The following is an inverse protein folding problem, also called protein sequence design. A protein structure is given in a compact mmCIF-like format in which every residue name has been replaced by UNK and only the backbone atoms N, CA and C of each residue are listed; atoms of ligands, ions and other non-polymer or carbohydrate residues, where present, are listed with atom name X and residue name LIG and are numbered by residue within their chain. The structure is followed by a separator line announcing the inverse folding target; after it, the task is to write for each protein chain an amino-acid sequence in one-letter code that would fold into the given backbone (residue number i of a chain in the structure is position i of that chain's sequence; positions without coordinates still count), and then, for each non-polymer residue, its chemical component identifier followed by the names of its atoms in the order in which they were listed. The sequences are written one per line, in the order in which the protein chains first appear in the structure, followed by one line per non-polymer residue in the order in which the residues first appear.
data_IF_729023240575
#
_entry.id   IF_729023240575
#
_cell.length_a   1.000
_cell.length_b   1.000
_cell.length_c   1.000
_cell.angle_alpha   90.00
_cell.angle_beta   90.00
_cell.angle_gamma   90.00
#
_symmetry.space_group_name_H-M   'P 1'
#
loop_
_entity.id
_entity.type
_entity.pdbx_description
1 polymer ?
#
# COMPACT_ATOMS: atom_id res chain seq x y z
N UNK A 1 82.58 -13.83 -8.71
CA UNK A 1 82.68 -12.23 -8.30
C UNK A 1 81.14 -11.96 -8.65
N UNK A 2 80.63 -11.09 -7.65
CA UNK A 2 79.18 -10.77 -7.69
C UNK A 2 78.25 -11.70 -7.52
N UNK A 3 77.63 -11.70 -6.54
CA UNK A 3 76.37 -10.97 -6.46
C UNK A 3 75.15 -10.79 -7.10
N UNK A 4 73.65 -10.96 -7.06
CA UNK A 4 73.08 -11.64 -5.46
C UNK A 4 71.75 -10.61 -5.60
N UNK A 5 70.88 -11.70 -5.09
CA UNK A 5 69.17 -10.94 -4.56
C UNK A 5 68.26 -12.37 -4.35
N UNK A 6 68.27 -13.08 -3.15
CA UNK A 6 67.15 -13.60 -2.05
C UNK A 6 66.12 -13.09 -3.00
N UNK A 7 64.74 -13.95 -3.12
CA UNK A 7 63.48 -13.38 -3.08
C UNK A 7 62.80 -15.03 -2.25
N UNK A 8 62.42 -14.27 -0.82
CA UNK A 8 61.99 -15.33 -0.18
C UNK A 8 60.42 -15.65 -0.36
N UNK A 9 60.66 -16.90 -0.56
CA UNK A 9 59.06 -17.65 -0.96
C UNK A 9 58.62 -17.76 0.51
N UNK A 10 57.59 -16.86 1.08
CA UNK A 10 56.86 -17.22 2.21
C UNK A 10 55.72 -17.89 2.10
N UNK A 11 55.64 -19.19 2.12
CA UNK A 11 54.69 -20.02 2.31
C UNK A 11 53.95 -19.55 3.54
N UNK A 12 52.92 -19.20 3.49
CA UNK A 12 51.88 -19.10 4.54
C UNK A 12 51.18 -20.53 4.38
N UNK A 13 51.18 -21.03 5.82
CA UNK A 13 50.21 -22.36 5.86
C UNK A 13 49.18 -21.80 6.56
N UNK A 14 47.84 -22.16 6.01
CA UNK A 14 47.12 -22.25 7.15
C UNK A 14 45.72 -21.21 6.15
N UNK A 15 45.58 -21.15 4.83
CA UNK A 15 44.73 -21.07 4.12
C UNK A 15 43.28 -22.09 4.21
N UNK A 16 42.40 -21.62 5.31
CA UNK A 16 41.31 -22.81 5.13
C UNK A 16 40.35 -21.92 3.77
N UNK A 17 40.60 -23.18 2.97
CA UNK A 17 39.13 -23.21 1.87
C UNK A 17 38.09 -23.51 2.48
N UNK A 18 37.32 -22.53 3.41
CA UNK A 18 35.92 -22.44 3.33
C UNK A 18 35.44 -22.75 2.62
N UNK A 19 35.31 -24.24 2.16
CA UNK A 19 34.33 -25.01 1.41
C UNK A 19 32.61 -23.90 1.42
N UNK A 20 32.76 -22.94 0.81
CA UNK A 20 30.98 -22.41 0.98
C UNK A 20 30.02 -23.50 0.55
N UNK A 21 29.76 -24.16 1.61
CA UNK A 21 28.28 -25.03 1.62
C UNK A 21 27.45 -24.12 0.88
N UNK A 22 27.23 -23.55 -0.10
CA UNK A 22 25.69 -23.44 -0.60
C UNK A 22 24.45 -24.27 -0.45
N UNK A 23 24.02 -23.90 0.26
CA UNK A 23 22.35 -24.43 0.54
C UNK A 23 21.75 -24.49 -0.58
N UNK A 24 21.18 -25.92 -1.13
CA UNK A 24 20.75 -26.25 -2.56
C UNK A 24 19.29 -25.25 -1.97
N UNK A 25 19.52 -23.96 -3.14
CA UNK A 25 18.25 -23.11 -3.28
C UNK A 25 19.08 -21.42 -3.09
N UNK A 26 20.50 -21.41 -3.07
CA UNK A 26 20.77 -20.40 -2.91
C UNK A 26 21.24 -19.36 -4.31
N UNK A 27 21.02 -20.54 -5.27
CA UNK A 27 20.46 -19.79 -6.63
C UNK A 27 19.26 -19.30 -7.18
N UNK A 28 18.23 -19.76 -6.52
CA UNK A 28 16.94 -18.98 -6.48
C UNK A 28 17.14 -17.84 -6.51
N UNK A 29 16.94 -17.19 -7.45
CA UNK A 29 16.59 -15.72 -7.83
C UNK A 29 15.23 -15.11 -6.83
N UNK A 30 14.95 -14.94 -5.67
CA UNK A 30 14.14 -14.56 -4.94
C UNK A 30 12.75 -14.03 -5.88
N UNK A 31 11.67 -14.98 -6.28
CA UNK A 31 10.64 -14.56 -6.68
C UNK A 31 9.88 -13.26 -6.38
N UNK A 32 10.36 -11.94 -6.50
CA UNK A 32 9.71 -10.32 -6.54
C UNK A 32 8.02 -10.44 -6.70
N UNK A 33 7.27 -11.54 -6.34
CA UNK A 33 6.01 -11.87 -6.52
C UNK A 33 5.28 -11.24 -5.63
N UNK A 34 4.49 -10.18 -4.79
CA UNK A 34 3.86 -9.81 -3.96
C UNK A 34 3.48 -11.37 -3.32
N UNK A 35 3.10 -11.21 -2.15
CA UNK A 35 2.50 -11.83 -0.93
C UNK A 35 0.87 -11.86 -1.21
N UNK A 36 0.65 -13.02 -1.57
CA UNK A 36 -0.94 -13.89 -1.53
C UNK A 36 -1.65 -12.84 -0.96
N UNK A 37 -1.42 -12.53 0.23
CA UNK A 37 -2.55 -12.01 1.20
C UNK A 37 -2.40 -10.16 1.22
N UNK A 38 -1.34 -9.99 0.70
CA UNK A 38 -1.74 -8.33 -0.44
C UNK A 38 -2.22 -8.23 -1.27
N UNK A 39 -2.37 -9.05 -1.97
CA UNK A 39 -2.87 -9.55 -3.48
C UNK A 39 -4.63 -9.12 -3.48
N UNK A 40 -5.10 -10.32 -2.04
CA UNK A 40 -6.36 -10.82 -1.60
C UNK A 40 -6.95 -9.52 -0.95
N UNK A 41 -6.51 -8.76 -0.13
CA UNK A 41 -6.79 -7.61 0.76
C UNK A 41 -7.10 -6.88 -0.16
N UNK A 42 -5.82 -6.41 -1.12
CA UNK A 42 -5.91 -4.84 -1.95
C UNK A 42 -6.99 -5.18 -3.00
N UNK A 43 -7.10 -6.35 -3.84
CA UNK A 43 -8.19 -7.08 -4.26
C UNK A 43 -10.33 -6.43 -3.64
N UNK A 44 -9.99 -7.39 -3.24
CA UNK A 44 -10.98 -7.39 -1.45
C UNK A 44 -11.50 -6.00 -1.49
N UNK A 45 -10.74 -5.12 -0.38
CA UNK A 45 -10.94 -3.76 -0.29
C UNK A 45 -11.56 -2.94 -1.78
N UNK A 46 -10.80 -3.29 -2.83
CA UNK A 46 -11.12 -2.24 -3.80
C UNK A 46 -12.25 -2.70 -4.60
N UNK A 47 -12.97 -4.13 -4.52
CA UNK A 47 -13.93 -4.17 -4.64
C UNK A 47 -15.16 -3.87 -4.07
N UNK A 48 -15.27 -3.93 -2.56
CA UNK A 48 -15.80 -3.34 -1.77
C UNK A 48 -15.81 -1.84 -2.25
N UNK A 49 -14.93 -1.15 -2.40
CA UNK A 49 -14.76 0.46 -2.81
C UNK A 49 -15.93 0.82 -4.10
N UNK A 50 -15.13 -0.62 -5.18
CA UNK A 50 -16.07 -0.32 -5.95
C UNK A 50 -17.89 -0.18 -6.01
N UNK A 51 -17.78 -1.61 -5.05
CA UNK A 51 -19.44 -1.63 -4.55
C UNK A 51 -20.19 -0.51 -4.07
N UNK A 52 -19.32 0.31 -3.20
CA UNK A 52 -19.89 1.45 -2.49
C UNK A 52 -20.24 2.63 -3.94
N UNK A 53 -18.91 2.80 -4.63
CA UNK A 53 -18.87 3.83 -5.46
C UNK A 53 -20.23 3.55 -6.91
N UNK A 54 -20.27 1.82 -6.89
CA UNK A 54 -21.88 2.07 -7.90
C UNK A 54 -23.00 2.18 -7.08
N UNK A 55 -23.30 1.91 -5.86
CA UNK A 55 -24.31 2.52 -4.73
C UNK A 55 -24.04 3.94 -4.98
N UNK A 56 -23.54 4.88 -5.40
CA UNK A 56 -23.95 6.29 -5.49
C UNK A 56 -24.05 6.16 -7.25
N UNK A 57 -23.45 6.20 -8.29
CA UNK A 57 -23.62 6.07 -9.28
C UNK A 57 -22.82 4.89 -10.04
N UNK A 58 -23.75 4.30 -11.13
CA UNK A 58 -23.09 2.80 -12.00
C UNK A 58 -21.97 3.45 -12.91
N UNK A 59 -21.97 4.58 -13.20
CA UNK A 59 -20.38 4.88 -13.81
C UNK A 59 -18.99 4.76 -13.25
N UNK A 60 -19.40 5.65 -11.70
CA UNK A 60 -18.21 5.57 -10.95
C UNK A 60 -17.82 3.80 -10.24
N UNK A 61 -18.58 3.57 -10.15
CA UNK A 61 -18.48 1.99 -10.22
C UNK A 61 -18.11 1.11 -11.46
N UNK A 62 -18.28 1.35 -12.00
CA UNK A 62 -17.48 0.82 -13.30
C UNK A 62 -16.19 1.25 -13.80
N UNK A 63 -16.12 2.97 -13.36
CA UNK A 63 -14.56 3.09 -13.23
C UNK A 63 -13.44 2.22 -12.17
N UNK A 64 -14.22 2.28 -11.63
CA UNK A 64 -13.78 1.96 -9.45
C UNK A 64 -13.25 0.39 -10.33
N UNK A 65 -14.06 -0.04 -11.06
CA UNK A 65 -13.54 -1.58 -10.94
C UNK A 65 -12.82 -1.63 -11.97
N UNK A 66 -12.11 -0.73 -13.01
CA UNK A 66 -11.43 -0.47 -13.94
C UNK A 66 -10.01 -0.39 -12.97
N UNK A 67 -10.23 0.63 -12.02
CA UNK A 67 -8.92 0.49 -10.92
C UNK A 67 -8.68 -0.68 -10.43
N UNK A 68 -9.86 -1.41 -9.52
CA UNK A 68 -9.11 -2.47 -9.38
C UNK A 68 -8.81 -3.93 -9.71
N UNK A 69 -9.13 -3.66 -11.13
CA UNK A 69 -8.07 -4.36 -12.29
C UNK A 69 -6.82 -4.47 -12.65
N UNK A 70 -6.39 -3.00 -12.67
CA UNK A 70 -5.36 -2.29 -13.04
C UNK A 70 -4.58 -2.86 -11.42
N UNK A 71 -5.15 -2.52 -9.98
CA UNK A 71 -4.49 -2.92 -8.85
C UNK A 71 -4.26 -4.19 -9.03
N UNK A 72 -5.00 -5.52 -9.78
CA UNK A 72 -4.69 -6.94 -9.71
C UNK A 72 -3.24 -7.33 -10.27
N UNK A 73 -3.55 -6.06 -11.53
CA UNK A 73 -2.25 -6.29 -12.68
C UNK A 73 -1.26 -5.79 -12.25
N UNK A 74 -1.16 -4.66 -11.88
CA UNK A 74 0.02 -4.23 -11.11
C UNK A 74 1.00 -5.24 -9.99
N UNK A 75 -0.02 -5.93 -8.97
CA UNK A 75 0.85 -6.57 -8.16
C UNK A 75 1.31 -7.75 -9.18
N UNK A 76 0.67 -8.32 -10.40
CA UNK A 76 1.57 -9.75 -10.82
C UNK A 76 2.14 -9.47 -11.83
N UNK A 77 2.34 -8.13 -12.02
CA UNK A 77 3.59 -7.41 -13.08
C UNK A 77 4.81 -7.30 -11.80
N UNK A 78 4.64 -6.70 -10.80
CA UNK A 78 5.45 -6.23 -9.60
C UNK A 78 5.55 -5.02 -9.92
N UNK A 79 4.80 -4.07 -11.02
CA UNK A 79 4.76 -2.72 -11.42
C UNK A 79 4.21 -1.66 -10.52
N UNK A 80 4.78 -0.65 -9.52
CA UNK A 80 4.83 0.40 -9.17
C UNK A 80 4.23 1.66 -9.82
N UNK A 81 4.16 1.77 -11.15
CA UNK A 81 3.69 1.94 -11.97
C UNK A 81 2.11 2.39 -12.22
N UNK A 82 2.14 0.83 -12.49
CA UNK A 82 0.55 0.57 -12.37
C UNK A 82 -0.46 0.57 -11.20
N UNK A 83 -0.17 0.60 -10.10
CA UNK A 83 -0.32 0.33 -8.73
C UNK A 83 -0.40 2.44 -8.81
N UNK A 84 0.22 3.02 -8.83
CA UNK A 84 -0.06 4.52 -9.42
C UNK A 84 -1.11 4.96 -9.60
N UNK A 85 -1.18 4.21 -11.33
CA UNK A 85 -2.19 4.31 -12.03
C UNK A 85 -3.47 4.09 -11.32
N UNK A 86 -3.52 2.67 -10.66
CA UNK A 86 -4.43 2.06 -10.59
C UNK A 86 -5.13 3.40 -9.19
N UNK A 87 -4.51 3.52 -8.41
CA UNK A 87 -4.59 4.42 -6.91
C UNK A 87 -5.53 5.30 -7.84
N UNK A 88 -4.76 6.27 -9.32
CA UNK A 88 -5.27 7.58 -9.93
C UNK A 88 -6.95 7.12 -10.26
N UNK A 89 -6.82 5.78 -10.87
CA UNK A 89 -8.54 5.51 -11.33
C UNK A 89 -9.25 5.58 -10.17
N UNK A 90 -9.05 4.45 -8.78
CA UNK A 90 -10.16 4.94 -7.91
C UNK A 90 -10.12 6.21 -7.59
N UNK A 91 -9.30 7.11 -7.39
CA UNK A 91 -9.61 8.97 -7.08
C UNK A 91 -10.14 9.45 -8.00
N UNK A 92 -10.17 9.44 -9.11
CA UNK A 92 -10.92 9.78 -10.02
C UNK A 92 -12.28 9.22 -10.14
N UNK A 93 -12.52 7.65 -9.93
CA UNK A 93 -14.20 7.35 -9.71
C UNK A 93 -14.80 8.49 -8.75
N UNK A 94 -14.36 8.29 -7.68
CA UNK A 94 -14.22 9.29 -6.32
C UNK A 94 -14.74 10.43 -6.77
N UNK A 95 -14.26 11.22 -7.46
CA UNK A 95 -14.31 12.26 -7.32
C UNK A 95 -15.55 12.79 -8.66
N UNK A 96 -15.30 11.81 -9.84
CA UNK A 96 -16.58 11.42 -10.59
C UNK A 96 -18.16 11.07 -9.93
N UNK A 97 -17.87 10.04 -8.89
CA UNK A 97 -19.29 10.10 -8.02
C UNK A 97 -19.54 11.81 -6.91
N UNK A 98 -18.63 12.29 -6.73
CA UNK A 98 -19.07 13.56 -5.92
C UNK A 98 -19.15 14.49 -6.95
N UNK A 99 -18.55 14.52 -8.03
CA UNK A 99 -19.56 15.51 -9.23
C UNK A 99 -20.32 14.83 -9.54
N UNK A 100 -21.35 14.52 -9.37
CA UNK A 100 -22.70 14.07 -9.85
C UNK A 100 -23.76 13.72 -8.72
N UNK A 101 -23.63 14.42 -7.79
CA UNK A 101 -24.41 14.52 -7.00
C UNK A 101 -24.93 13.09 -5.89
N UNK A 102 -24.19 12.35 -6.30
CA UNK A 102 -24.26 11.18 -5.59
C UNK A 102 -24.53 11.26 -3.77
N UNK A 103 -25.07 10.13 -3.60
CA UNK A 103 -25.18 10.21 -1.68
C UNK A 103 -23.63 10.16 -1.35
N UNK A 104 -23.40 11.44 -0.46
CA UNK A 104 -22.26 10.89 0.29
C UNK A 104 -21.76 10.26 0.98
N UNK A 105 -22.57 9.72 1.90
CA UNK A 105 -22.73 8.04 2.52
C UNK A 105 -21.52 7.59 1.29
N UNK A 106 -22.17 6.58 0.39
CA UNK A 106 -20.93 5.73 -0.54
C UNK A 106 -19.93 6.63 -1.29
N UNK A 107 -19.89 7.56 -1.41
CA UNK A 107 -18.67 8.59 -1.69
C UNK A 107 -17.65 8.23 -1.03
N UNK A 108 -17.73 8.54 0.15
CA UNK A 108 -16.87 8.46 1.49
C UNK A 108 -16.18 6.88 1.78
N UNK A 109 -17.61 5.98 1.75
CA UNK A 109 -16.78 4.72 1.71
C UNK A 109 -16.25 3.78 0.93
N UNK A 110 -16.42 4.50 -0.20
CA UNK A 110 -15.87 4.67 -1.35
C UNK A 110 -14.64 4.70 -1.06
N UNK A 111 -14.21 6.29 -0.99
CA UNK A 111 -13.13 6.83 -0.88
C UNK A 111 -11.77 5.96 -0.03
N UNK A 112 -12.18 5.76 1.18
CA UNK A 112 -11.62 5.25 2.56
C UNK A 112 -11.04 3.49 1.83
N UNK A 113 -11.74 3.17 1.60
CA UNK A 113 -11.80 1.71 1.11
C UNK A 113 -10.74 1.32 -0.39
N UNK A 114 -11.15 2.48 -1.58
CA UNK A 114 -9.93 2.75 -2.39
C UNK A 114 -8.77 3.43 -2.51
N UNK A 115 -8.67 3.97 -0.96
CA UNK A 115 -6.98 4.30 -0.36
C UNK A 115 -6.62 3.10 0.11
N UNK A 116 -7.34 2.70 0.85
CA UNK A 116 -7.08 1.12 1.73
C UNK A 116 -6.48 0.18 1.07
N UNK A 117 -7.04 0.16 -0.05
CA UNK A 117 -6.79 -1.52 -1.19
C UNK A 117 -5.41 -1.19 -2.01
N UNK A 118 -5.39 0.72 -1.85
CA UNK A 118 -4.19 1.12 -2.84
C UNK A 118 -2.86 0.80 -1.94
N UNK A 119 -2.91 1.39 -0.70
CA UNK A 119 -1.97 1.42 0.23
C UNK A 119 -1.32 -0.03 0.13
N UNK A 120 -2.26 -1.04 0.96
CA UNK A 120 -2.28 -2.49 0.89
C UNK A 120 -1.28 -2.90 -0.36
N UNK A 121 -1.94 -2.59 -1.72
CA UNK A 121 -0.84 -2.85 -3.28
C UNK A 121 0.30 -2.51 -2.77
N UNK A 122 0.90 -1.32 -2.69
CA UNK A 122 1.85 -0.45 -2.77
C UNK A 122 2.99 -0.93 -1.59
N UNK A 123 2.34 -1.28 -0.75
CA UNK A 123 3.07 -1.73 0.64
C UNK A 123 3.37 -3.26 0.20
N UNK A 124 2.76 -3.84 -0.35
CA UNK A 124 2.83 -5.40 -0.96
C UNK A 124 3.53 -5.75 -2.00
N UNK A 125 3.90 -4.22 -3.28
CA UNK A 125 5.09 -4.31 -3.85
C UNK A 125 6.27 -4.19 -3.05
N UNK A 126 6.38 -2.78 -2.15
CA UNK A 126 7.29 -2.88 -1.08
C UNK A 126 8.26 -4.01 -0.80
N UNK A 127 7.31 -4.62 -0.03
CA UNK A 127 7.41 -5.75 0.71
C UNK A 127 8.36 -6.73 -0.64
N UNK A 128 8.14 -7.12 -1.74
CA UNK A 128 8.61 -8.01 -2.65
C UNK A 128 9.40 -7.82 -3.28
N UNK A 129 10.23 -6.35 -3.02
CA UNK A 129 11.14 -5.88 -3.68
C UNK A 129 12.49 -6.37 -2.86
N UNK A 130 11.77 -6.04 -0.93
CA UNK A 130 13.10 -6.19 -0.17
C UNK A 130 13.27 -7.42 0.72
N UNK A 131 12.37 -8.36 0.28
CA UNK A 131 11.99 -9.40 1.36
C UNK A 131 12.07 -11.12 0.52
N UNK A 132 11.22 -10.78 -0.76
CA UNK A 132 11.26 -11.58 -1.36
C UNK A 132 9.72 -12.46 -1.21
N UNK A 133 9.12 -13.40 -1.60
CA UNK A 133 7.64 -14.28 -1.41
C UNK A 133 7.98 -15.14 -0.17
N UNK A 134 9.24 -15.30 0.68
CA UNK A 134 9.07 -16.72 1.24
C UNK A 134 9.64 -16.31 2.66
N UNK A 135 8.90 -15.00 3.33
CA UNK A 135 9.04 -14.52 4.81
C UNK A 135 7.91 -14.74 5.29
N UNK A 136 7.26 -15.12 6.44
CA UNK A 136 5.88 -14.72 6.68
C UNK A 136 6.01 -13.58 7.57
N UNK A 137 5.45 -12.26 6.35
CA UNK A 137 5.11 -11.07 6.69
C UNK A 137 3.70 -10.91 7.55
N UNK A 138 2.92 -12.34 7.40
CA UNK A 138 1.29 -11.34 7.33
C UNK A 138 0.97 -10.92 8.83
N UNK A 139 1.34 -11.32 10.20
CA UNK A 139 1.11 -10.77 10.86
C UNK A 139 1.37 -8.66 10.82
N UNK A 140 2.33 -8.52 9.89
CA UNK A 140 2.75 -7.36 10.10
C UNK A 140 2.20 -6.48 8.94
N UNK A 141 1.72 -7.15 7.67
CA UNK A 141 0.54 -7.03 6.50
C UNK A 141 -0.89 -6.53 7.02
N UNK A 142 -1.21 -7.81 8.24
CA UNK A 142 -2.38 -7.53 9.13
C UNK A 142 -2.61 -6.18 9.66
N UNK A 143 -1.44 -5.74 10.44
CA UNK A 143 -1.64 -4.76 11.48
C UNK A 143 -1.53 -3.40 10.80
N UNK A 144 -0.89 -3.43 9.61
CA UNK A 144 -0.36 -2.80 8.56
C UNK A 144 -1.86 -1.92 7.92
N UNK A 145 -2.26 -2.98 7.41
CA UNK A 145 -3.87 -2.80 6.86
C UNK A 145 -5.03 -2.67 7.48
N UNK A 146 -4.88 -3.33 8.68
CA UNK A 146 -5.59 -2.67 10.12
C UNK A 146 -5.67 -1.11 10.24
N UNK A 147 -4.42 -0.96 10.70
CA UNK A 147 -4.02 0.81 11.24
C UNK A 147 -4.56 1.44 10.05
N UNK A 148 -4.13 1.20 8.43
CA UNK A 148 -4.31 1.92 7.56
C UNK A 148 -6.34 2.38 7.04
N UNK A 149 -7.02 1.25 7.49
CA UNK A 149 -8.30 1.05 7.62
C UNK A 149 -8.69 1.99 8.75
N UNK A 150 -8.26 2.14 9.99
CA UNK A 150 -8.78 2.41 11.41
C UNK A 150 -8.39 3.90 10.87
N UNK A 151 -7.05 4.61 10.83
CA UNK A 151 -6.72 5.83 10.32
C UNK A 151 -7.83 6.54 9.18
N UNK A 152 -7.57 5.84 7.90
CA UNK A 152 -8.82 6.05 7.05
C UNK A 152 -10.19 6.39 7.16
N UNK A 153 -10.64 5.44 8.01
CA UNK A 153 -11.81 5.28 8.52
C UNK A 153 -12.20 6.24 9.62
N UNK A 154 -11.57 6.52 10.43
CA UNK A 154 -11.50 8.05 11.36
C UNK A 154 -11.49 9.29 10.32
N UNK A 155 -10.26 9.41 9.45
CA UNK A 155 -10.29 11.16 8.68
C UNK A 155 -11.48 10.88 8.11
N UNK A 156 -12.19 9.62 7.17
CA UNK A 156 -13.55 9.63 6.75
C UNK A 156 -15.03 10.22 7.68
N UNK A 157 -14.44 9.60 9.01
CA UNK A 157 -15.90 9.66 9.54
C UNK A 157 -15.65 11.23 9.63
N UNK A 158 -14.51 11.46 10.08
CA UNK A 158 -14.27 13.18 10.49
C UNK A 158 -14.50 13.86 9.51
N UNK A 159 -14.55 14.09 8.43
CA UNK A 159 -14.72 14.32 7.34
C UNK A 159 -15.85 14.11 7.40
N UNK A 160 -17.12 13.62 7.06
CA UNK A 160 -18.52 13.12 6.91
C UNK A 160 -19.35 13.73 8.01
N UNK A 161 -18.90 13.40 9.42
CA UNK A 161 -19.34 14.41 10.46
C UNK A 161 -19.49 16.01 10.32
N UNK A 162 -18.09 16.09 9.49
CA UNK A 162 -18.07 17.70 9.41
C UNK A 162 -18.89 18.56 8.49
N UNK A 163 -19.22 17.44 7.03
CA UNK A 163 -19.89 17.83 6.33
C UNK A 163 -21.85 17.66 6.10
N UNK A 164 -21.75 16.68 7.43
CA UNK A 164 -23.54 17.05 8.03
C UNK A 164 -23.74 18.38 9.01
N UNK A 165 -22.63 18.31 9.75
CA UNK A 165 -22.91 19.82 10.54
C UNK A 165 -22.51 20.54 9.95
N UNK A 166 -21.84 21.06 8.32
CA UNK A 166 -22.07 22.07 8.07
C UNK A 166 -23.67 22.30 7.12
N UNK A 167 -23.91 21.31 6.51
CA UNK A 167 -25.15 21.29 5.99
C UNK A 167 -26.55 21.60 7.39
N UNK A 168 -26.30 21.13 8.07
CA UNK A 168 -27.24 21.49 9.56
C UNK A 168 -27.06 22.47 9.78
N UNK A 169 -25.98 24.02 8.95
CA UNK A 169 -26.04 25.77 9.27
C UNK A 169 -24.92 25.49 10.77
N UNK A 170 -23.68 24.02 11.19
CA UNK A 170 -23.03 24.27 12.68
C UNK A 170 -21.72 24.89 12.01
N UNK A 171 -21.52 25.38 11.68
CA UNK A 171 -20.30 25.86 11.44
C UNK A 171 -18.79 25.86 12.30
N UNK A 172 -19.13 26.47 13.49
CA UNK A 172 -18.94 26.11 15.01
C UNK A 172 -18.20 24.51 15.18
N UNK A 173 -19.09 23.19 15.05
CA UNK A 173 -18.85 21.69 14.88
C UNK A 173 -18.24 21.34 13.88
N UNK A 174 -18.16 22.12 12.27
CA UNK A 174 -17.10 21.58 11.43
C UNK A 174 -15.95 22.12 11.88
N UNK A 175 -15.70 23.32 12.31
CA UNK A 175 -14.28 23.16 13.03
C UNK A 175 -13.88 22.79 14.06
N UNK A 176 -14.31 22.22 15.19
CA UNK A 176 -13.84 21.56 15.92
C UNK A 176 -13.22 20.28 15.20
N UNK A 177 -14.26 19.62 14.37
CA UNK A 177 -13.88 18.40 13.93
C UNK A 177 -12.98 18.34 12.92
N UNK A 178 -12.72 19.58 12.44
CA UNK A 178 -11.81 19.61 11.10
C UNK A 178 -10.01 20.10 12.25
N UNK A 179 -10.41 20.67 13.28
CA UNK A 179 -8.73 20.80 14.06
C UNK A 179 -8.83 19.88 14.57
N UNK A 180 -9.88 18.94 15.19
CA UNK A 180 -9.23 17.31 15.23
C UNK A 180 -9.22 16.31 14.92
N UNK A 181 -9.79 16.87 13.92
CA UNK A 181 -8.86 15.65 12.59
C UNK A 181 -7.42 15.99 12.42
N UNK A 182 -6.98 17.27 12.36
CA UNK A 182 -5.67 17.62 12.02
C UNK A 182 -5.08 17.89 13.37
N UNK A 183 -5.07 17.84 14.41
CA UNK A 183 -4.42 17.30 15.52
C UNK A 183 -4.50 16.04 15.71
N UNK A 184 -5.25 15.08 15.29
CA UNK A 184 -4.83 13.63 15.08
C UNK A 184 -3.57 13.53 14.15
N UNK A 185 -3.94 14.09 13.11
CA UNK A 185 -2.94 14.06 11.87
C UNK A 185 -1.51 14.45 12.23
N UNK A 186 -1.48 15.95 13.00
CA UNK A 186 -0.19 16.45 13.16
C UNK A 186 0.57 15.44 14.27
N UNK A 187 -0.41 14.78 15.66
CA UNK A 187 0.52 13.99 16.59
C UNK A 187 0.56 12.66 15.52
N UNK A 188 0.18 11.92 14.55
CA UNK A 188 0.16 11.11 13.85
C UNK A 188 2.10 10.87 13.35
N UNK A 189 2.12 12.39 12.51
CA UNK A 189 3.26 12.73 11.86
C UNK A 189 4.18 13.18 12.77
N UNK A 190 4.05 13.18 14.53
CA UNK A 190 5.11 13.42 14.91
C UNK A 190 5.66 12.34 16.33
N UNK A 191 5.03 11.41 15.80
CA UNK A 191 5.62 10.05 16.64
C UNK A 191 6.03 8.69 15.77
#
# INVERSE_FOLDING_TARGET
MDAGRAAGRRRRPGGTAVVAVTPPGADAEPTAAPPVLSVGLAVGLGGLAAAFLAAGTPLAGAVALVGVALLGTSLSAGSVRLCAAAGATLAGAVVAAAATAAPPAPVVGGAVLGIAAWDVADHGLGLAAHVGRETTTRRNELVHAAVSLAVGGAAGAVAFGGFLAAGGGQPATALILLLFGGVVLLAALRG
#
